data_IF_324766161587
#
_entry.id   IF_324766161587
#
_cell.length_a   1.000
_cell.length_b   1.000
_cell.length_c   1.000
_cell.angle_alpha   90.00
_cell.angle_beta   90.00
_cell.angle_gamma   90.00
#
_symmetry.space_group_name_H-M   'P 1'
#
loop_
_entity.id
_entity.type
_entity.pdbx_description
1 polymer ?
#
# COMPACT_ATOMS: atom_id res chain seq x y z
N UNK A 1 -5.37 -5.81 10.36
CA UNK A 1 -6.46 -5.00 9.01
C UNK A 1 -6.76 -6.14 8.06
N UNK A 2 -7.50 -5.37 6.87
CA UNK A 2 -7.82 -5.48 5.69
C UNK A 2 -6.47 -4.82 4.26
N UNK A 3 -6.19 -5.20 3.44
CA UNK A 3 -5.08 -4.63 2.83
C UNK A 3 -5.63 -4.60 0.92
N UNK A 4 -5.28 -3.68 0.53
CA UNK A 4 -4.67 -4.09 -1.17
C UNK A 4 -3.52 -4.32 -0.80
N UNK A 5 -2.71 -4.92 -1.79
CA UNK A 5 -1.45 -5.77 -1.90
C UNK A 5 -0.69 -6.81 -2.91
N UNK A 6 0.17 -6.50 -3.65
CA UNK A 6 0.52 -7.19 -4.61
C UNK A 6 1.88 -8.06 -4.17
N UNK A 7 2.38 -9.17 -4.66
CA UNK A 7 3.55 -10.05 -4.18
C UNK A 7 4.56 -9.79 -5.43
N UNK A 8 4.15 -9.44 -6.36
CA UNK A 8 5.25 -8.86 -7.81
C UNK A 8 4.52 -7.79 -8.70
N UNK A 9 4.83 -7.65 -9.46
CA UNK A 9 4.84 -6.08 -10.32
C UNK A 9 3.91 -6.85 -11.73
N UNK A 10 2.75 -5.83 -11.74
CA UNK A 10 1.99 -6.29 -13.50
C UNK A 10 0.92 -5.26 -13.00
N UNK A 11 0.03 -5.95 -14.22
CA UNK A 11 -1.51 -4.68 -13.86
C UNK A 11 -2.29 -5.33 -13.33
N UNK A 12 -3.55 -4.83 -13.08
CA UNK A 12 -4.33 -4.82 -12.01
C UNK A 12 -4.78 -6.30 -11.08
N UNK A 13 -4.87 -7.36 -12.28
CA UNK A 13 -4.45 -8.92 -11.85
C UNK A 13 -3.77 -9.16 -10.79
N UNK A 14 -2.57 -8.66 -10.26
CA UNK A 14 -1.48 -8.59 -9.06
C UNK A 14 -2.62 -7.99 -7.71
N UNK A 15 -3.25 -7.15 -7.90
CA UNK A 15 -3.69 -6.60 -6.46
C UNK A 15 -4.29 -8.12 -5.85
N UNK A 16 -4.33 -8.27 -4.54
CA UNK A 16 -5.35 -9.03 -3.50
C UNK A 16 -5.87 -7.88 -2.49
N UNK A 17 -7.27 -8.67 -2.09
CA UNK A 17 -7.10 -7.88 -0.74
C UNK A 17 -7.14 -9.54 -0.06
N UNK A 18 -6.71 -8.98 1.22
CA UNK A 18 -6.60 -10.19 2.31
C UNK A 18 -6.42 -9.28 3.37
N UNK A 19 -6.26 -10.02 4.54
CA UNK A 19 -6.24 -9.86 6.11
C UNK A 19 -4.48 -9.69 6.00
N UNK A 20 -3.97 -8.53 7.27
CA UNK A 20 -2.53 -8.35 6.95
C UNK A 20 -2.53 -7.52 8.39
N UNK A 21 -1.15 -8.30 8.81
CA UNK A 21 -0.97 -7.20 10.60
C UNK A 21 -1.53 -6.10 9.98
N UNK A 22 -1.64 -5.32 11.48
CA UNK A 22 -1.85 -4.23 12.05
C UNK A 22 -0.56 -3.83 12.11
N UNK A 23 -0.31 -2.74 11.47
CA UNK A 23 1.42 -2.27 12.00
C UNK A 23 1.63 -1.83 13.26
N UNK A 24 2.65 -1.64 14.00
CA UNK A 24 2.26 -0.86 15.42
C UNK A 24 3.21 0.05 14.83
N UNK A 25 3.22 1.31 15.70
CA UNK A 25 4.09 2.73 15.51
C UNK A 25 5.18 2.58 15.65
N UNK A 26 6.21 3.29 15.47
CA UNK A 26 7.16 3.65 16.24
C UNK A 26 7.20 4.86 16.48
N UNK A 27 8.35 4.81 17.47
CA UNK A 27 8.82 6.24 17.94
C UNK A 27 8.69 7.90 16.84
N UNK A 28 7.72 8.37 17.45
CA UNK A 28 7.42 9.25 16.44
C UNK A 28 6.74 9.34 15.24
N UNK A 29 5.92 8.07 15.04
CA UNK A 29 5.40 7.82 14.20
C UNK A 29 3.54 8.02 15.02
N UNK A 30 2.20 7.85 13.78
CA UNK A 30 0.90 7.30 14.21
C UNK A 30 0.90 6.41 13.33
N UNK A 31 -0.08 5.65 14.65
CA UNK A 31 -1.37 4.77 13.63
C UNK A 31 -2.62 5.62 13.29
N UNK A 32 -2.64 5.53 12.03
CA UNK A 32 -4.32 6.11 11.63
C UNK A 32 -4.76 5.01 10.80
N UNK A 33 -6.13 4.90 11.75
CA UNK A 33 -7.25 4.04 10.79
C UNK A 33 -7.74 4.95 9.74
N UNK A 34 -7.34 4.30 8.39
CA UNK A 34 -7.72 5.21 7.14
C UNK A 34 -9.44 4.95 7.06
N UNK A 35 -10.38 5.93 6.57
CA UNK A 35 -11.98 6.08 6.23
C UNK A 35 -11.52 6.67 4.82
N UNK A 36 -10.43 7.12 4.28
CA UNK A 36 -10.05 7.19 2.54
C UNK A 36 -8.56 7.11 2.38
N UNK A 37 -8.70 7.07 0.83
CA UNK A 37 -7.49 6.62 0.81
C UNK A 37 -7.43 7.13 -1.16
N UNK A 38 -6.50 7.69 -1.57
CA UNK A 38 -6.38 8.92 -2.85
C UNK A 38 -6.17 7.33 -4.21
N UNK A 39 -6.50 7.08 -5.54
CA UNK A 39 -5.56 6.70 -6.38
C UNK A 39 -5.00 8.07 -7.07
N UNK A 40 -3.43 7.70 -7.06
CA UNK A 40 -3.06 8.74 -8.03
C UNK A 40 -2.44 7.57 -8.94
N UNK A 41 -2.09 8.44 -10.22
CA UNK A 41 -1.09 8.17 -11.06
C UNK A 41 -0.05 7.04 -10.39
N UNK A 42 0.74 7.80 -10.05
CA UNK A 42 1.97 7.24 -9.49
C UNK A 42 1.89 5.54 -8.51
N UNK A 43 0.58 5.44 -8.19
CA UNK A 43 0.18 3.94 -7.58
C UNK A 43 0.37 2.76 -8.45
N UNK A 44 -0.09 3.46 -9.76
CA UNK A 44 -0.27 2.41 -10.89
C UNK A 44 0.99 2.53 -11.75
N UNK A 45 2.02 3.31 -11.63
CA UNK A 45 3.74 3.05 -12.07
C UNK A 45 4.30 2.09 -10.85
N UNK A 46 3.65 2.23 -9.42
CA UNK A 46 4.73 1.44 -8.69
C UNK A 46 4.50 0.20 -8.35
N UNK A 47 3.21 -0.51 -8.95
CA UNK A 47 2.35 -1.60 -9.30
C UNK A 47 2.83 -2.26 -10.52
N UNK A 48 3.35 -1.78 -11.53
CA UNK A 48 3.57 -1.79 -12.32
C UNK A 48 4.87 -2.33 -12.90
N UNK A 49 5.44 -1.69 -12.04
CA UNK A 49 7.27 -1.57 -11.35
C UNK A 49 7.84 -0.76 -13.00
N UNK A 50 9.08 -0.37 -12.55
CA UNK A 50 10.38 0.32 -13.66
C UNK A 50 11.54 -0.03 -13.38
N UNK A 51 12.07 -0.47 -14.31
CA UNK A 51 13.57 -0.89 -13.65
C UNK A 51 14.79 -0.48 -12.76
N UNK A 52 15.10 -0.70 -11.86
CA UNK A 52 15.58 -0.07 -10.57
C UNK A 52 14.63 0.00 -9.48
N UNK A 53 13.20 0.24 -9.60
CA UNK A 53 12.30 -0.19 -8.41
C UNK A 53 12.62 -1.24 -7.47
N UNK A 54 12.70 -1.00 -6.20
CA UNK A 54 12.78 -1.92 -5.06
C UNK A 54 11.99 -1.56 -3.85
N UNK A 55 11.04 -2.67 -4.02
CA UNK A 55 10.03 -2.52 -3.25
C UNK A 55 10.50 -3.90 -2.21
N UNK A 56 9.37 -3.47 -0.99
CA UNK A 56 9.55 -4.63 0.56
C UNK A 56 8.42 -5.61 -0.18
N UNK A 57 8.15 -7.12 -0.08
CA UNK A 57 7.06 -7.33 -0.50
C UNK A 57 6.57 -8.48 0.75
N UNK A 58 5.22 -8.60 0.59
CA UNK A 58 4.11 -7.84 0.22
C UNK A 58 3.67 -6.29 -0.11
N UNK A 59 3.80 -5.37 -1.14
CA UNK A 59 3.89 -4.38 -1.25
C UNK A 59 2.25 -3.68 -1.13
N UNK A 60 2.41 -2.89 -0.18
CA UNK A 60 1.08 -1.87 0.29
C UNK A 60 1.13 -0.57 -1.07
N UNK A 61 0.25 -0.46 -1.82
CA UNK A 61 0.41 0.89 -2.21
C UNK A 61 -0.63 1.92 -1.76
N UNK A 62 -0.69 3.38 -2.44
CA UNK A 62 -1.27 4.14 -1.85
C UNK A 62 -0.22 5.32 -0.99
N UNK A 63 -0.24 6.48 -1.94
CA UNK A 63 0.64 7.82 -1.24
C UNK A 63 -0.28 9.09 -0.42
N UNK A 64 -1.82 8.70 -0.35
CA UNK A 64 -2.45 9.38 0.19
C UNK A 64 -3.76 8.88 1.16
N UNK A 65 -4.05 9.61 2.38
CA UNK A 65 -4.99 9.12 2.93
C UNK A 65 -5.79 9.42 4.14
N UNK A 66 -6.82 9.73 4.08
CA UNK A 66 -7.28 10.67 5.43
C UNK A 66 -7.79 9.36 6.44
N UNK A 67 -8.22 9.68 7.83
CA UNK A 67 -8.81 8.59 9.06
C UNK A 67 -8.68 9.26 10.29
N UNK A 68 -8.74 8.53 11.42
CA UNK A 68 -8.60 8.94 12.94
C UNK A 68 -7.09 8.19 13.37
N UNK A 69 -6.42 9.12 14.25
CA UNK A 69 -5.72 8.88 15.18
C UNK A 69 -6.16 7.49 15.89
#
# INVERSE_FOLDING_TARGET
>A
MKAVLFYDHGGPEVLRYEDFPTPEPGPGEAQVRLHASALNHMDLWVRRGWPGLKLEYPHISGADGAGVI
#
